data_IF_839375480444
#
_entry.id   IF_839375480444
#
_cell.length_a   1.000
_cell.length_b   1.000
_cell.length_c   1.000
_cell.angle_alpha   90.00
_cell.angle_beta   90.00
_cell.angle_gamma   90.00
#
_symmetry.space_group_name_H-M   'P 1'
#
loop_
_entity.id
_entity.type
_entity.pdbx_description
1 polymer ?
#
# COMPACT_ATOMS: atom_id res chain seq x y z
N UNK A 1 -10.25 -38.70 27.07
CA UNK A 1 -10.27 -38.87 25.58
C UNK A 1 -9.30 -37.28 24.65
N UNK A 2 -8.49 -38.02 24.46
CA UNK A 2 -7.47 -36.69 24.03
C UNK A 2 -8.25 -36.42 22.54
N UNK A 3 -8.40 -35.14 22.70
CA UNK A 3 -8.94 -34.44 21.12
C UNK A 3 -7.99 -34.18 20.08
N UNK A 4 -7.37 -34.67 19.43
CA UNK A 4 -6.60 -34.99 18.31
C UNK A 4 -7.28 -34.27 17.73
N UNK A 5 -7.17 -33.27 17.62
CA UNK A 5 -8.28 -31.96 16.55
C UNK A 5 -6.96 -30.94 16.06
N UNK A 6 -6.75 -30.32 14.90
CA UNK A 6 -5.96 -29.38 14.37
C UNK A 6 -6.85 -28.35 14.43
N UNK A 7 -6.80 -26.88 14.79
CA UNK A 7 -7.54 -26.21 14.95
C UNK A 7 -6.33 -25.04 14.21
N UNK A 8 -7.44 -24.25 13.81
CA UNK A 8 -6.27 -23.30 12.57
C UNK A 8 -6.97 -21.72 13.18
N UNK A 9 -5.85 -21.13 13.42
CA UNK A 9 -6.43 -19.73 13.88
C UNK A 9 -6.82 -18.69 12.77
N UNK A 10 -6.15 -18.64 11.77
CA UNK A 10 -5.56 -17.67 10.49
C UNK A 10 -4.76 -18.36 9.79
N UNK A 11 -4.96 -18.08 8.39
CA UNK A 11 -4.24 -18.61 7.03
C UNK A 11 -3.58 -17.21 6.84
N UNK A 12 -2.45 -17.66 5.88
CA UNK A 12 -2.12 -17.10 4.64
C UNK A 12 -2.95 -16.29 3.59
N UNK A 13 -3.51 -14.96 3.58
CA UNK A 13 -4.03 -14.32 2.64
C UNK A 13 -3.58 -13.66 1.75
N UNK A 14 -4.38 -13.17 0.41
CA UNK A 14 -4.10 -12.19 -0.49
C UNK A 14 -3.06 -10.78 0.12
N UNK A 15 -2.08 -10.97 0.12
CA UNK A 15 -1.60 -9.66 0.82
C UNK A 15 -1.72 -8.08 0.52
N UNK A 16 -2.26 -6.95 1.23
CA UNK A 16 -2.41 -5.93 0.57
C UNK A 16 -1.15 -4.74 1.14
N UNK A 17 -1.17 -4.18 -0.01
CA UNK A 17 -0.18 -2.80 0.40
C UNK A 17 -0.59 -1.99 1.95
N UNK A 18 0.89 -1.75 2.46
CA UNK A 18 1.13 -1.55 3.49
C UNK A 18 1.67 0.08 3.73
N UNK A 19 1.80 0.76 4.39
CA UNK A 19 2.00 2.16 4.68
C UNK A 19 3.52 2.05 5.63
N UNK A 20 4.24 2.84 5.22
CA UNK A 20 5.76 3.00 6.35
C UNK A 20 4.81 3.98 7.48
N UNK A 21 5.26 3.32 8.50
CA UNK A 21 4.59 4.32 9.94
C UNK A 21 5.57 5.14 10.37
N UNK A 22 5.22 6.04 11.53
CA UNK A 22 6.41 6.63 12.05
C UNK A 22 7.12 5.63 12.79
N UNK A 23 6.90 4.95 13.45
CA UNK A 23 7.96 4.28 14.32
C UNK A 23 8.81 3.86 13.26
N UNK A 24 8.73 3.09 11.83
CA UNK A 24 9.29 2.14 11.26
C UNK A 24 10.39 3.62 10.59
N UNK A 25 9.53 5.01 10.14
CA UNK A 25 10.46 6.09 9.70
C UNK A 25 11.53 6.50 10.83
N UNK A 26 11.44 6.03 11.72
CA UNK A 26 12.10 6.48 12.88
C UNK A 26 13.41 5.48 13.26
N UNK A 27 12.71 4.65 12.94
CA UNK A 27 14.21 3.54 13.11
C UNK A 27 15.02 3.12 11.73
N UNK A 28 14.60 3.69 10.35
CA UNK A 28 15.15 3.36 9.17
C UNK A 28 15.75 4.57 9.58
N UNK A 29 15.75 5.62 9.64
CA UNK A 29 16.38 7.12 10.08
C UNK A 29 17.62 6.88 11.18
N UNK A 30 17.05 5.95 12.03
CA UNK A 30 18.84 5.68 12.77
C UNK A 30 19.42 5.02 12.38
N UNK A 31 18.91 3.78 11.78
CA UNK A 31 19.45 3.12 11.07
C UNK A 31 20.25 3.59 9.64
N UNK A 32 20.52 5.13 9.23
CA UNK A 32 20.97 5.57 8.71
C UNK A 32 20.40 6.00 7.10
N UNK A 33 19.16 5.86 6.48
CA UNK A 33 18.10 5.95 5.98
C UNK A 33 18.15 7.52 5.71
N UNK A 34 18.29 8.19 5.05
CA UNK A 34 18.51 9.74 4.56
C UNK A 34 16.95 10.49 5.37
N UNK A 35 17.01 11.15 6.16
CA UNK A 35 15.39 11.88 6.40
C UNK A 35 14.89 12.55 4.96
N UNK A 36 15.50 13.06 4.39
CA UNK A 36 15.22 13.19 2.95
C UNK A 36 13.93 12.51 1.79
N UNK A 37 14.44 11.23 2.24
CA UNK A 37 13.93 10.56 1.50
C UNK A 37 12.49 10.11 1.94
N UNK A 38 11.84 10.53 3.35
CA UNK A 38 10.90 10.02 3.36
C UNK A 38 10.43 11.49 3.00
N UNK A 39 11.01 12.83 3.35
CA UNK A 39 10.40 14.14 3.19
C UNK A 39 10.04 14.10 1.52
N UNK A 40 10.47 13.68 0.77
CA UNK A 40 10.58 13.45 -0.36
C UNK A 40 8.76 12.85 -0.89
N UNK A 41 8.91 11.70 -0.41
CA UNK A 41 7.79 11.01 -0.72
C UNK A 41 6.50 11.75 0.41
N UNK A 42 6.57 12.41 1.36
CA UNK A 42 5.45 13.25 1.90
C UNK A 42 5.12 14.51 0.89
N UNK A 43 6.21 15.09 0.41
CA UNK A 43 5.93 16.17 -0.64
C UNK A 43 5.09 15.88 -1.65
N UNK A 44 5.96 14.57 -2.22
CA UNK A 44 5.11 14.10 -3.58
C UNK A 44 3.82 13.87 -3.31
N UNK A 45 3.81 13.24 -2.12
CA UNK A 45 2.37 12.78 -1.79
C UNK A 45 1.18 14.06 -1.57
N UNK A 46 1.78 15.08 -1.46
CA UNK A 46 0.91 16.15 -0.79
C UNK A 46 0.40 16.87 -1.73
N UNK A 47 1.30 16.93 -2.79
CA UNK A 47 1.63 18.11 -4.68
C UNK A 47 0.67 17.27 -5.46
N UNK A 48 0.32 15.84 -5.75
CA UNK A 48 -0.92 15.29 -6.36
C UNK A 48 -1.82 15.10 -5.35
N UNK A 49 -2.29 15.33 -4.47
CA UNK A 49 -3.45 15.73 -3.37
C UNK A 49 -4.01 16.59 -3.62
N UNK A 50 -3.17 17.80 -4.24
CA UNK A 50 -3.77 19.57 -4.82
C UNK A 50 -4.59 19.38 -6.19
N UNK A 51 -3.87 18.11 -6.91
CA UNK A 51 -4.45 18.04 -8.00
C UNK A 51 -5.45 16.89 -8.77
N UNK A 52 -5.87 16.23 -7.66
CA UNK A 52 -6.82 15.07 -8.09
C UNK A 52 -8.23 15.42 -8.62
N UNK A 53 -8.46 16.30 -8.60
CA UNK A 53 -9.85 16.85 -8.95
C UNK A 53 -9.46 17.63 -11.20
N UNK A 54 -8.25 17.74 -10.89
CA UNK A 54 -8.32 18.21 -12.44
C UNK A 54 -7.06 17.63 -12.93
N UNK A 55 -6.59 16.90 -12.46
CA UNK A 55 -5.37 15.90 -13.39
C UNK A 55 -5.85 14.10 -13.20
N UNK A 56 -5.66 14.20 -14.50
CA UNK A 56 -6.50 12.18 -14.46
C UNK A 56 -4.89 11.35 -14.17
N UNK A 57 -3.58 11.99 -14.11
CA UNK A 57 -2.74 11.12 -13.98
C UNK A 57 -3.03 11.29 -12.25
N UNK A 58 -3.23 12.30 -11.53
CA UNK A 58 -3.22 12.29 -10.00
C UNK A 58 -4.38 11.48 -9.56
N UNK A 59 -5.73 11.78 -10.12
CA UNK A 59 -6.65 11.50 -10.29
C UNK A 59 -6.36 9.14 -10.00
N UNK A 60 -5.88 9.14 -11.10
CA UNK A 60 -5.51 7.46 -11.31
C UNK A 60 -4.49 7.15 -10.18
N UNK A 61 -3.66 7.88 -9.97
CA UNK A 61 -2.95 7.47 -9.06
C UNK A 61 -3.60 6.94 -7.45
N UNK A 62 -4.15 7.98 -7.17
CA UNK A 62 -5.10 8.06 -5.83
C UNK A 62 -5.63 6.93 -5.81
N UNK A 63 -6.66 6.55 -7.18
CA UNK A 63 -7.76 5.65 -7.19
C UNK A 63 -6.72 3.94 -6.93
N UNK A 64 -5.04 4.00 -7.78
CA UNK A 64 -4.80 3.14 -8.14
C UNK A 64 -4.21 2.70 -6.22
N UNK A 65 -3.58 4.00 -5.41
CA UNK A 65 -3.14 3.55 -4.45
C UNK A 65 -4.37 3.21 -3.55
N UNK A 66 -5.42 3.50 -2.83
CA UNK A 66 -6.34 3.76 -2.20
C UNK A 66 -8.22 2.90 -3.07
N UNK A 67 -7.58 2.21 -4.15
CA UNK A 67 -8.81 1.41 -5.03
C UNK A 67 -9.25 0.67 -4.29
N UNK A 68 -8.72 -0.34 -2.93
CA UNK A 68 -8.98 -1.77 -2.28
C UNK A 68 -10.76 -0.67 -1.53
N UNK A 69 -10.63 0.21 -1.30
CA UNK A 69 -10.98 1.57 -0.27
C UNK A 69 -12.74 1.28 -0.99
N UNK A 70 -12.69 1.51 -2.52
CA UNK A 70 -13.77 1.91 -3.28
C UNK A 70 -14.10 1.03 -4.02
N UNK A 71 -13.75 -0.60 -3.75
CA UNK A 71 -14.03 -1.40 -4.98
C UNK A 71 -13.18 -1.46 -5.87
N UNK A 72 -12.10 -0.60 -6.20
CA UNK A 72 -11.71 0.13 -7.27
C UNK A 72 -12.57 1.07 -8.31
N UNK A 73 -14.07 1.23 -7.82
CA UNK A 73 -14.95 1.96 -8.68
C UNK A 73 -14.39 3.39 -9.02
N UNK A 74 -14.01 4.23 -8.72
CA UNK A 74 -12.90 5.62 -9.16
C UNK A 74 -12.17 5.22 -10.27
N UNK A 75 -11.32 3.86 -9.92
CA UNK A 75 -10.44 3.53 -10.80
C UNK A 75 -11.08 3.26 -12.69
N UNK A 76 -12.41 2.22 -12.25
CA UNK A 76 -12.72 1.96 -13.18
C UNK A 76 -13.45 3.03 -14.18
N UNK A 77 -13.96 4.50 -13.18
CA UNK A 77 -14.62 5.41 -14.22
C UNK A 77 -13.82 6.01 -14.76
N UNK A 78 -12.66 6.46 -13.96
CA UNK A 78 -11.54 7.29 -14.98
C UNK A 78 -10.93 6.30 -16.39
N UNK A 79 -10.79 4.93 -16.36
CA UNK A 79 -10.52 4.06 -17.15
C UNK A 79 -11.72 4.10 -18.20
N UNK A 80 -12.50 4.38 -17.56
CA UNK A 80 -14.10 4.12 -19.10
C UNK A 80 -13.69 6.28 -19.09
N UNK A 81 -13.02 6.63 -19.18
CA UNK A 81 -13.32 8.15 -19.70
C UNK A 81 -14.23 9.22 -19.20
N UNK A 82 -15.06 8.23 -18.16
CA UNK A 82 -15.48 9.27 -17.35
C UNK A 82 -14.80 10.62 -16.52
N UNK A 83 -15.86 11.71 -17.03
CA UNK A 83 -15.45 12.81 -17.09
C UNK A 83 -15.01 12.76 -15.26
N UNK A 84 -13.66 13.76 -15.00
CA UNK A 84 -13.46 13.88 -13.61
C UNK A 84 -14.45 15.10 -12.56
N UNK A 85 -15.04 15.51 -13.48
CA UNK A 85 -16.27 16.67 -13.02
C UNK A 85 -17.60 15.79 -12.67
N UNK A 86 -17.61 14.43 -13.40
CA UNK A 86 -18.80 13.98 -12.69
C UNK A 86 -18.97 13.40 -11.21
N UNK A 87 -20.25 14.27 -10.64
CA UNK A 87 -20.52 14.04 -8.94
C UNK A 87 -20.05 13.16 -8.35
N UNK A 88 -20.51 11.37 -8.84
CA UNK A 88 -20.35 10.46 -8.11
C UNK A 88 -19.05 10.17 -8.09
N UNK A 89 -18.02 9.99 -9.06
CA UNK A 89 -16.50 10.48 -9.07
C UNK A 89 -15.94 11.13 -8.14
N UNK A 90 -16.30 12.56 -8.43
CA UNK A 90 -15.69 13.59 -7.25
C UNK A 90 -15.95 12.90 -5.67
N UNK A 91 -17.18 12.24 -5.61
CA UNK A 91 -17.48 12.05 -4.48
C UNK A 91 -16.53 11.10 -3.74
N UNK A 92 -15.90 9.98 -4.38
CA UNK A 92 -15.20 8.96 -4.76
C UNK A 92 -13.72 9.29 -4.37
N UNK A 93 -13.46 10.03 -5.29
CA UNK A 93 -12.05 10.88 -5.43
C UNK A 93 -11.56 11.74 -3.92
N UNK A 94 -12.56 12.36 -3.68
CA UNK A 94 -12.85 13.45 -2.29
C UNK A 94 -12.57 11.90 -1.09
N UNK A 95 -13.09 11.05 -1.14
CA UNK A 95 -13.23 10.01 0.43
C UNK A 95 -11.55 9.82 0.10
N UNK A 96 -11.27 9.06 -0.56
CA UNK A 96 -9.61 8.89 -1.14
C UNK A 96 -8.62 9.40 -0.70
N UNK A 97 -8.78 11.14 -0.67
CA UNK A 97 -8.07 12.08 -0.94
C UNK A 97 -8.17 12.39 0.32
N UNK A 98 -10.06 12.36 1.37
CA UNK A 98 -9.65 12.22 2.86
C UNK A 98 -8.87 11.07 3.64
N UNK A 99 -8.62 10.10 3.07
CA UNK A 99 -8.00 8.73 3.45
C UNK A 99 -6.43 8.92 3.72
N UNK A 100 -6.15 9.65 2.47
CA UNK A 100 -4.73 10.05 2.33
C UNK A 100 -3.72 11.11 2.89
N UNK A 101 -4.78 12.14 3.58
CA UNK A 101 -4.71 12.78 4.14
C UNK A 101 -4.73 12.74 6.29
N UNK A 102 -5.59 11.52 6.25
CA UNK A 102 -5.44 11.06 7.63
C UNK A 102 -4.37 10.22 7.54
N UNK A 103 -4.03 9.40 6.82
CA UNK A 103 -2.58 8.38 6.95
C UNK A 103 -1.48 9.64 6.97
N UNK A 104 -1.62 10.68 6.45
CA UNK A 104 -0.08 11.81 6.41
C UNK A 104 -0.38 12.19 8.17
N UNK A 105 -1.35 12.72 8.20
CA UNK A 105 -1.70 13.41 9.93
C UNK A 105 -1.06 12.48 10.50
N UNK A 106 -1.43 11.15 10.68
CA UNK A 106 -0.71 9.70 11.26
C UNK A 106 0.34 9.57 11.66
N UNK A 107 1.18 9.96 10.34
CA UNK A 107 2.51 9.54 10.28
C UNK A 107 2.93 8.35 9.15
N UNK A 108 1.84 8.17 8.30
CA UNK A 108 2.11 6.71 7.73
C UNK A 108 2.13 7.43 6.00
N UNK A 109 3.46 7.09 5.78
CA UNK A 109 3.61 7.14 4.14
C UNK A 109 3.77 5.97 3.18
N UNK A 110 2.95 6.21 2.07
CA UNK A 110 3.00 5.32 1.79
C UNK A 110 3.91 5.02 0.63
N UNK A 111 4.25 3.49 0.67
CA UNK A 111 5.64 3.23 -0.51
C UNK A 111 4.87 2.03 -1.22
N UNK A 112 4.95 2.37 -2.30
CA UNK A 112 4.42 1.25 -3.67
C UNK A 112 4.43 -0.01 -3.31
N UNK A 113 5.64 -0.20 -3.35
CA UNK A 113 5.80 -1.90 -3.33
C UNK A 113 6.23 -2.94 -1.87
N UNK A 114 5.37 -2.27 -1.28
CA UNK A 114 4.99 -2.50 0.77
C UNK A 114 3.79 -3.64 1.36
N UNK A 115 4.47 -4.75 2.08
CA UNK A 115 2.94 -5.70 2.03
C UNK A 115 3.89 -6.10 3.52
N UNK A 116 2.67 -6.85 4.27
CA UNK A 116 2.69 -7.62 5.35
C UNK A 116 2.54 -8.80 5.07
N UNK A 117 3.47 -9.51 5.05
CA UNK A 117 3.46 -11.10 4.46
C UNK A 117 3.63 -12.38 5.65
N UNK A 118 3.02 -12.91 6.01
CA UNK A 118 3.21 -14.25 6.59
C UNK A 118 4.48 -14.96 6.78
N UNK A 119 5.49 -14.75 6.96
CA UNK A 119 6.96 -15.45 7.28
C UNK A 119 6.73 -16.71 7.54
N UNK A 120 7.68 -17.24 6.76
CA UNK A 120 7.98 -19.07 7.06
C UNK A 120 9.82 -19.39 7.07
N UNK A 121 9.97 -20.20 7.44
CA UNK A 121 11.34 -20.44 7.53
C UNK A 121 11.39 -21.34 5.94
N UNK A 122 13.21 -21.68 5.74
CA UNK A 122 13.50 -22.56 4.33
C UNK A 122 13.37 -23.88 4.84
N UNK A 123 12.88 -24.86 5.07
CA UNK A 123 13.10 -26.38 5.36
C UNK A 123 13.89 -26.88 4.60
N UNK A 124 13.91 -26.26 3.25
CA UNK A 124 14.76 -26.82 2.15
C UNK A 124 16.18 -26.92 1.89
N UNK A 125 17.03 -25.37 2.44
CA UNK A 125 17.72 -25.38 2.76
C UNK A 125 18.68 -25.16 1.41
N UNK A 126 17.97 -24.05 0.90
CA UNK A 126 18.25 -23.74 -0.93
C UNK A 126 18.49 -22.30 -0.50
N UNK A 127 17.91 -21.15 0.98
CA UNK A 127 18.00 -19.84 0.79
C UNK A 127 19.45 -19.81 1.49
N UNK A 128 20.38 -18.58 1.13
CA UNK A 128 21.44 -18.64 1.91
C UNK A 128 20.92 -17.47 3.10
N UNK A 129 22.53 -17.10 3.80
CA UNK A 129 22.36 -16.21 4.56
C UNK A 129 22.00 -14.64 3.89
N UNK A 130 21.21 -14.51 4.36
CA UNK A 130 20.44 -12.77 3.86
C UNK A 130 19.92 -13.28 2.94
N UNK A 131 19.45 -14.20 2.70
CA UNK A 131 18.47 -14.18 0.84
C UNK A 131 17.18 -14.64 1.66
N UNK A 132 16.02 -13.84 0.87
CA UNK A 132 14.74 -13.97 1.48
C UNK A 132 14.24 -14.48 -0.01
N UNK A 133 13.01 -15.45 -0.09
CA UNK A 133 11.98 -15.96 -1.03
C UNK A 133 10.68 -15.06 -0.97
N UNK A 134 9.95 -14.39 -1.98
CA UNK A 134 8.49 -13.35 -1.40
C UNK A 134 8.09 -14.41 -2.75
N UNK A 135 7.17 -14.90 -2.64
CA UNK A 135 5.89 -15.30 -3.54
C UNK A 135 4.44 -14.44 -3.84
N UNK A 136 4.34 -13.47 -4.38
CA UNK A 136 2.91 -12.80 -4.64
C UNK A 136 2.54 -13.51 -6.13
N UNK A 137 0.87 -13.02 -5.85
CA UNK A 137 -0.09 -13.71 -6.87
C UNK A 137 0.53 -13.10 -7.94
N UNK A 138 1.09 -12.51 -8.04
CA UNK A 138 1.67 -11.65 -9.70
C UNK A 138 3.00 -12.44 -9.73
N UNK A 139 3.67 -13.49 -9.22
CA UNK A 139 4.47 -14.46 -8.98
C UNK A 139 5.70 -14.19 -7.90
N UNK A 140 6.67 -14.42 -8.43
CA UNK A 140 7.65 -14.79 -7.30
C UNK A 140 8.52 -13.46 -7.48
N UNK A 141 8.74 -12.86 -6.46
CA UNK A 141 10.22 -11.72 -6.32
C UNK A 141 11.33 -12.23 -5.75
N UNK A 142 12.14 -12.55 -6.18
CA UNK A 142 13.48 -12.79 -5.38
C UNK A 142 14.06 -11.40 -5.26
N UNK A 143 14.58 -11.20 -3.74
CA UNK A 143 15.18 -9.81 -3.28
C UNK A 143 16.76 -10.74 -2.94
#
# INVERSE_FOLDING_TARGET
TTFNSLEVVNTSNAPRRTKLSRNLVALLSYGGVPNEFFLEILRNTLEESKTIFYSIDAALRAATNYGEMDDYNALQMIISDIPLDEPHLKDHLYTLLKTERNDLKAGRLLVTESYYLMGTVDPTGKLKENEVCVILESGQISG
#
